data_IF_189802805793
#
_entry.id   IF_189802805793
#
_cell.length_a   1.000
_cell.length_b   1.000
_cell.length_c   1.000
_cell.angle_alpha   90.00
_cell.angle_beta   90.00
_cell.angle_gamma   90.00
#
_symmetry.space_group_name_H-M   'P 1'
#
loop_
_entity.id
_entity.type
_entity.pdbx_description
1 polymer ?
#
# COMPACT_ATOMS: atom_id res chain seq x y z
N UNK A 1 -39.47 39.20 34.93
CA UNK A 1 -38.62 38.31 34.24
C UNK A 1 -37.67 39.52 33.08
N UNK A 2 -36.72 39.83 33.65
CA UNK A 2 -35.86 40.10 32.80
C UNK A 2 -35.35 40.07 31.84
N UNK A 3 -35.83 40.61 30.19
CA UNK A 3 -35.39 40.14 28.92
C UNK A 3 -33.93 40.36 28.62
N UNK A 4 -33.16 39.46 28.57
CA UNK A 4 -31.50 39.82 27.70
C UNK A 4 -31.79 40.74 26.79
N UNK A 5 -31.20 42.01 26.34
CA UNK A 5 -31.11 42.59 24.68
C UNK A 5 -30.54 41.70 23.63
N UNK A 6 -31.04 41.84 22.66
CA UNK A 6 -30.27 40.96 21.47
C UNK A 6 -28.83 40.86 21.06
N UNK A 7 -28.14 41.95 21.69
CA UNK A 7 -26.96 42.33 21.83
C UNK A 7 -26.21 41.55 23.16
N UNK A 8 -26.95 41.51 23.96
CA UNK A 8 -26.16 40.87 24.92
C UNK A 8 -26.45 38.87 24.66
N UNK A 9 -27.40 38.76 23.99
CA UNK A 9 -27.41 37.30 23.85
C UNK A 9 -26.63 37.13 22.61
N UNK A 10 -26.18 37.80 21.56
CA UNK A 10 -25.38 37.77 20.53
C UNK A 10 -23.85 38.01 21.02
N UNK A 11 -23.66 38.64 21.86
CA UNK A 11 -21.97 38.61 22.67
C UNK A 11 -21.73 37.48 23.37
N UNK A 12 -22.75 36.86 24.02
CA UNK A 12 -22.61 35.77 24.59
C UNK A 12 -22.62 34.15 23.52
N UNK A 13 -23.48 33.82 22.88
CA UNK A 13 -23.35 33.16 21.76
C UNK A 13 -21.93 33.35 20.91
N UNK A 14 -21.49 34.45 20.58
CA UNK A 14 -19.96 34.71 20.03
C UNK A 14 -19.15 34.32 20.18
N UNK A 15 -18.77 34.64 21.94
CA UNK A 15 -17.86 34.48 23.29
C UNK A 15 -17.85 33.14 23.08
N UNK A 16 -18.64 32.00 22.90
CA UNK A 16 -18.82 30.67 23.05
C UNK A 16 -18.59 29.68 21.58
N UNK A 17 -19.20 30.41 20.51
CA UNK A 17 -18.23 30.24 19.67
C UNK A 17 -16.67 30.59 18.84
N UNK A 18 -16.03 31.63 19.82
CA UNK A 18 -15.10 31.80 19.45
C UNK A 18 -13.99 30.67 20.83
N UNK A 19 -14.65 29.91 21.64
CA UNK A 19 -13.97 29.13 22.64
C UNK A 19 -14.07 27.89 21.67
N UNK A 20 -15.28 27.47 21.05
CA UNK A 20 -15.14 26.06 20.33
C UNK A 20 -14.04 26.36 19.44
N UNK A 21 -13.74 27.68 18.42
CA UNK A 21 -12.79 27.65 17.24
C UNK A 21 -11.85 27.75 17.73
N UNK A 22 -11.28 28.29 18.94
CA UNK A 22 -9.86 28.03 19.40
C UNK A 22 -9.33 26.68 19.77
N UNK A 23 -10.39 25.87 20.06
CA UNK A 23 -9.85 24.53 20.66
C UNK A 23 -9.53 23.45 19.33
N UNK A 24 -10.21 24.10 18.53
CA UNK A 24 -9.94 23.22 16.54
C UNK A 24 -8.88 23.82 15.65
N UNK A 25 -8.13 22.53 15.06
CA UNK A 25 -7.52 23.77 13.84
C UNK A 25 -8.15 24.35 12.99
N UNK A 26 -7.95 25.44 12.77
CA UNK A 26 -9.00 26.30 12.32
C UNK A 26 -8.40 26.04 10.26
N UNK A 27 -9.41 25.91 9.25
CA UNK A 27 -9.50 26.15 8.11
C UNK A 27 -9.91 27.24 7.48
N UNK A 28 -9.52 27.82 7.09
CA UNK A 28 -9.89 29.31 6.48
C UNK A 28 -10.20 29.35 5.19
N UNK A 29 -11.86 29.52 4.04
CA UNK A 29 -11.98 29.26 3.11
C UNK A 29 -12.30 31.08 2.59
N UNK A 30 -11.69 31.61 1.97
CA UNK A 30 -12.50 33.26 1.28
C UNK A 30 -12.87 33.20 0.48
N UNK A 31 -14.51 33.11 0.18
CA UNK A 31 -15.24 33.46 -1.00
C UNK A 31 -15.22 35.23 -1.66
N UNK A 32 -14.69 35.04 -2.49
CA UNK A 32 -14.64 36.03 -3.86
C UNK A 32 -15.30 36.31 -5.07
N UNK A 33 -16.48 37.43 -4.65
CA UNK A 33 -17.67 38.06 -5.59
C UNK A 33 -16.79 38.68 -6.72
N UNK A 34 -16.91 37.75 -7.98
CA UNK A 34 -16.33 38.23 -9.34
C UNK A 34 -17.18 39.41 -9.91
N UNK A 35 -18.30 39.70 -9.53
CA UNK A 35 -18.79 40.96 -10.20
C UNK A 35 -19.73 41.56 -9.41
N UNK A 36 -20.35 42.63 -9.79
CA UNK A 36 -21.27 43.60 -8.94
C UNK A 36 -22.99 42.91 -9.70
N UNK A 37 -23.26 42.69 -11.02
CA UNK A 37 -24.42 42.59 -11.71
C UNK A 37 -24.75 41.02 -11.90
N UNK A 38 -23.94 40.06 -10.80
CA UNK A 38 -24.19 38.44 -10.73
C UNK A 38 -24.19 38.08 -12.17
N UNK A 39 -23.22 38.08 -12.67
CA UNK A 39 -23.59 38.16 -14.46
C UNK A 39 -22.58 36.48 -14.17
N UNK A 40 -22.68 35.33 -15.25
CA UNK A 40 -21.62 34.47 -15.34
C UNK A 40 -20.52 34.36 -16.08
N UNK A 41 -19.44 34.27 -16.12
CA UNK A 41 -17.36 34.27 -16.60
C UNK A 41 -17.39 35.95 -16.83
N UNK A 42 -18.15 36.77 -15.83
CA UNK A 42 -17.71 38.46 -15.43
C UNK A 42 -16.74 38.64 -14.65
N UNK A 43 -15.55 39.02 -14.47
CA UNK A 43 -14.72 39.16 -13.48
C UNK A 43 -14.29 40.32 -13.37
N UNK A 44 -14.55 41.67 -12.70
CA UNK A 44 -14.16 42.39 -11.86
C UNK A 44 -12.87 42.80 -11.14
N UNK A 45 -11.82 42.89 -11.60
CA UNK A 45 -10.69 43.29 -11.16
C UNK A 45 -10.60 44.02 -9.87
N UNK A 46 -10.74 44.85 -10.30
CA UNK A 46 -10.74 46.39 -9.13
C UNK A 46 -11.69 45.82 -7.57
N UNK A 47 -12.70 45.32 -8.10
CA UNK A 47 -13.68 44.09 -7.32
C UNK A 47 -12.98 43.21 -6.21
N UNK A 48 -11.99 42.46 -6.91
CA UNK A 48 -11.80 41.56 -6.66
C UNK A 48 -10.33 41.88 -5.79
N UNK A 49 -8.85 42.54 -6.01
CA UNK A 49 -8.65 43.42 -5.26
C UNK A 49 -8.50 44.10 -3.99
N UNK A 50 -9.77 44.83 -3.94
CA UNK A 50 -10.53 45.68 -2.96
C UNK A 50 -10.82 44.48 -1.74
N UNK A 51 -11.31 43.33 -2.61
CA UNK A 51 -12.10 41.79 -1.15
C UNK A 51 -10.89 41.42 -0.87
N UNK A 52 -9.81 41.50 -1.71
CA UNK A 52 -8.60 40.44 -1.37
C UNK A 52 -7.34 41.54 -0.31
N UNK A 53 -7.63 42.97 -0.50
CA UNK A 53 -6.85 43.52 0.37
C UNK A 53 -7.98 43.54 1.86
N UNK A 54 -9.20 43.90 2.25
CA UNK A 54 -9.91 44.33 2.78
C UNK A 54 -10.17 43.04 3.69
N UNK A 55 -9.83 41.38 2.69
CA UNK A 55 -10.35 40.54 3.48
C UNK A 55 -8.56 39.94 3.99
N UNK A 56 -7.54 40.57 4.56
CA UNK A 56 -6.27 40.16 4.17
C UNK A 56 -5.53 39.25 3.34
N UNK A 57 -5.76 39.23 2.71
CA UNK A 57 -5.49 37.99 2.16
C UNK A 57 -4.60 38.30 1.17
N UNK A 58 -4.04 39.42 0.91
CA UNK A 58 -2.76 40.04 0.50
C UNK A 58 -1.39 40.23 1.68
N UNK A 59 -1.66 40.37 2.61
CA UNK A 59 -0.67 40.51 3.77
C UNK A 59 -1.05 39.20 4.23
N UNK A 60 -1.58 38.12 4.23
CA UNK A 60 -1.73 36.75 4.47
C UNK A 60 -0.58 36.23 3.93
N UNK A 61 -0.71 36.38 2.31
CA UNK A 61 0.19 35.49 1.60
C UNK A 61 1.48 36.69 1.96
N UNK A 62 2.24 38.09 1.99
CA UNK A 62 3.27 37.93 2.24
C UNK A 62 3.81 37.35 3.49
N UNK A 63 2.89 37.34 4.67
CA UNK A 63 3.51 37.01 5.66
C UNK A 63 4.11 35.61 5.38
N UNK A 64 3.04 34.50 4.64
CA UNK A 64 3.35 32.83 4.61
C UNK A 64 4.33 33.49 3.70
N UNK A 65 4.87 33.82 2.81
CA UNK A 65 6.41 33.94 2.33
C UNK A 65 7.24 34.04 2.80
N UNK A 66 7.63 35.03 4.06
CA UNK A 66 8.34 35.66 4.66
C UNK A 66 8.64 34.21 6.03
N UNK A 67 7.09 33.71 6.67
CA UNK A 67 7.14 32.94 7.68
C UNK A 67 7.67 31.41 7.21
N UNK A 68 7.76 30.48 7.71
CA UNK A 68 7.63 29.02 8.15
C UNK A 68 6.23 28.17 8.81
N UNK A 69 5.56 28.18 7.27
CA UNK A 69 4.01 27.67 8.08
C UNK A 69 4.21 26.17 8.46
N UNK A 70 4.64 25.78 8.11
CA UNK A 70 5.56 24.22 8.73
C UNK A 70 6.27 24.17 9.87
N UNK A 71 5.58 23.43 11.26
CA UNK A 71 6.07 23.55 12.53
C UNK A 71 6.30 22.22 13.21
N UNK A 72 7.41 21.50 13.52
CA UNK A 72 7.08 20.31 14.22
C UNK A 72 7.84 20.42 15.24
N UNK A 73 7.47 19.26 16.09
CA UNK A 73 8.68 19.35 17.49
C UNK A 73 9.82 18.36 16.97
N UNK A 74 10.79 18.48 17.58
CA UNK A 74 12.06 17.82 17.23
C UNK A 74 12.03 16.22 17.10
N UNK A 75 10.97 15.63 18.04
CA UNK A 75 10.88 14.13 18.09
C UNK A 75 10.15 13.87 16.84
N UNK A 76 8.65 14.44 16.71
CA UNK A 76 7.81 14.24 15.39
C UNK A 76 8.19 14.43 14.13
N UNK A 77 9.62 15.68 14.00
CA UNK A 77 9.94 15.69 12.77
C UNK A 77 10.77 14.25 12.29
N UNK A 78 11.86 13.62 13.79
CA UNK A 78 12.11 12.74 13.47
C UNK A 78 11.40 11.63 13.46
N UNK A 79 10.65 11.04 13.67
CA UNK A 79 9.52 10.23 13.87
C UNK A 79 9.04 10.30 12.38
N UNK A 80 9.00 11.37 11.60
CA UNK A 80 8.04 11.22 10.48
C UNK A 80 9.22 11.36 9.25
N UNK A 81 10.57 11.53 9.74
CA UNK A 81 11.42 12.03 8.29
C UNK A 81 12.54 10.69 8.36
N UNK A 82 12.89 10.38 9.33
CA UNK A 82 13.91 9.46 9.96
C UNK A 82 14.06 8.70 8.29
N UNK A 83 13.21 8.38 8.15
CA UNK A 83 12.93 6.94 6.94
C UNK A 83 14.20 7.63 5.32
N UNK A 84 14.10 9.29 5.40
CA UNK A 84 14.56 9.89 4.03
C UNK A 84 16.36 9.49 4.43
N UNK A 85 16.87 9.84 5.44
CA UNK A 85 17.99 9.60 6.44
C UNK A 85 18.32 8.81 7.38
N UNK A 86 18.38 7.04 6.88
CA UNK A 86 18.30 6.08 7.97
C UNK A 86 19.72 5.91 8.49
N UNK A 87 20.98 7.34 8.19
CA UNK A 87 22.01 6.88 9.05
C UNK A 87 22.44 8.00 9.92
N UNK A 88 21.43 9.14 9.60
CA UNK A 88 21.31 10.61 10.53
C UNK A 88 21.33 10.48 12.20
N UNK A 89 20.83 9.34 12.95
CA UNK A 89 20.55 8.76 14.22
C UNK A 89 21.13 8.43 14.95
N UNK A 90 22.54 8.25 14.55
CA UNK A 90 23.34 7.87 15.67
C UNK A 90 24.50 8.59 16.27
N UNK A 91 24.42 9.98 15.81
CA UNK A 91 25.69 10.83 16.92
C UNK A 91 24.42 12.11 17.32
N UNK A 92 23.93 12.07 18.89
CA UNK A 92 23.37 13.56 18.85
C UNK A 92 21.75 13.43 19.23
N UNK A 93 21.11 14.85 20.28
CA UNK A 93 19.93 15.15 20.27
C UNK A 93 18.97 15.07 19.12
N UNK A 94 18.17 15.02 19.52
CA UNK A 94 16.77 15.15 18.63
C UNK A 94 16.89 16.04 17.47
N UNK A 95 16.91 17.38 18.00
CA UNK A 95 17.67 18.57 17.08
C UNK A 95 18.76 18.39 16.34
N UNK A 96 19.75 17.62 16.80
CA UNK A 96 21.06 17.44 15.89
C UNK A 96 20.75 16.45 15.02
N UNK A 97 20.11 15.27 15.02
CA UNK A 97 18.95 14.77 13.81
C UNK A 97 18.26 15.48 13.27
N UNK A 98 17.54 16.26 13.49
CA UNK A 98 16.95 16.77 12.37
C UNK A 98 17.19 17.62 11.32
N UNK A 99 18.85 18.49 12.09
CA UNK A 99 19.78 19.13 11.21
C UNK A 99 20.43 17.83 9.89
N UNK A 100 20.82 16.91 10.63
CA UNK A 100 21.50 15.97 9.79
C UNK A 100 20.03 15.39 8.68
N UNK A 101 19.56 15.27 9.07
CA UNK A 101 18.11 14.91 7.88
C UNK A 101 18.30 16.11 7.41
N UNK A 102 17.85 17.24 7.31
CA UNK A 102 17.77 18.64 6.43
C UNK A 102 19.05 18.57 5.63
N UNK A 103 19.76 18.04 6.15
CA UNK A 103 21.41 18.37 5.74
C UNK A 103 21.70 17.40 4.27
N UNK A 104 21.40 16.39 4.72
CA UNK A 104 21.31 14.88 4.13
C UNK A 104 20.57 15.31 2.42
N UNK A 105 19.83 15.96 2.51
CA UNK A 105 19.18 16.21 1.43
C UNK A 105 19.18 17.65 0.80
N UNK A 106 20.03 18.26 1.65
CA UNK A 106 20.76 19.21 0.85
C UNK A 106 19.55 20.98 0.67
N UNK A 107 18.73 21.03 1.77
CA UNK A 107 17.87 22.02 1.74
C UNK A 107 18.26 23.56 1.67
N UNK A 108 18.35 24.45 1.13
CA UNK A 108 18.58 25.61 1.62
C UNK A 108 18.48 26.39 3.00
N UNK A 109 19.27 26.60 3.63
CA UNK A 109 19.18 27.35 5.36
C UNK A 109 18.30 28.81 4.79
N UNK A 110 17.63 29.13 3.99
CA UNK A 110 16.78 30.20 4.25
C UNK A 110 15.59 29.57 3.77
N UNK A 111 14.79 28.22 3.82
CA UNK A 111 13.98 27.31 3.79
C UNK A 111 13.59 26.64 5.05
N UNK A 112 14.14 26.99 6.46
CA UNK A 112 14.21 26.34 7.24
C UNK A 112 14.71 26.81 8.41
N UNK A 113 14.49 26.71 9.79
CA UNK A 113 14.64 27.75 11.08
C UNK A 113 14.52 26.20 12.27
N UNK A 114 15.77 26.64 12.37
CA UNK A 114 15.89 25.22 13.77
C UNK A 114 15.62 26.04 15.03
N UNK A 115 14.89 26.05 15.75
CA UNK A 115 14.29 26.60 16.83
C UNK A 115 15.28 25.74 17.95
N UNK A 116 14.51 25.89 19.85
CA UNK A 116 15.12 25.58 20.61
C UNK A 116 14.00 23.60 20.93
N UNK A 117 12.97 23.82 20.25
CA UNK A 117 11.71 23.05 20.77
C UNK A 117 11.10 22.38 19.33
N UNK A 118 11.40 23.19 18.01
CA UNK A 118 11.14 23.03 17.24
C UNK A 118 11.48 23.43 15.89
N UNK A 119 11.61 22.30 14.99
CA UNK A 119 12.01 23.05 13.65
C UNK A 119 10.81 23.76 12.15
N UNK A 120 11.10 24.46 12.32
CA UNK A 120 10.17 25.69 11.01
C UNK A 120 10.29 25.11 9.56
N UNK A 121 9.84 24.95 8.83
CA UNK A 121 9.64 24.34 7.48
C UNK A 121 9.12 25.19 6.07
N UNK A 122 9.57 25.68 5.24
CA UNK A 122 8.42 26.41 4.04
C UNK A 122 7.87 25.03 3.84
N UNK A 123 6.58 25.39 3.35
CA UNK A 123 5.84 24.15 2.70
C UNK A 123 5.98 23.95 1.43
N UNK A 124 7.65 24.23 0.53
CA UNK A 124 8.02 23.64 -0.43
C UNK A 124 8.77 22.55 -0.22
N UNK A 125 9.97 22.85 0.81
CA UNK A 125 10.33 21.46 1.26
C UNK A 125 9.77 20.49 2.50
N UNK A 126 8.55 20.81 2.96
CA UNK A 126 7.66 19.28 3.55
C UNK A 126 7.31 18.67 2.28
N UNK A 127 6.84 19.53 1.45
CA UNK A 127 6.09 18.36 0.36
C UNK A 127 7.20 18.17 -0.42
N UNK A 128 8.53 18.24 -1.06
CA UNK A 128 9.64 17.85 -1.16
C UNK A 128 10.12 16.58 -0.42
N UNK A 129 10.13 16.59 0.91
CA UNK A 129 10.37 15.66 2.00
C UNK A 129 8.93 14.41 2.06
N UNK A 130 8.03 14.34 1.93
CA UNK A 130 6.66 13.49 1.69
C UNK A 130 6.63 12.98 0.70
N UNK A 131 7.00 13.76 -0.40
CA UNK A 131 7.05 12.91 -1.58
C UNK A 131 8.19 12.00 -1.57
N UNK A 132 9.27 12.66 -1.12
CA UNK A 132 10.50 11.48 -1.00
C UNK A 132 10.16 10.15 0.38
N UNK A 133 9.79 10.55 1.35
CA UNK A 133 9.17 9.39 2.20
C UNK A 133 8.17 8.22 1.38
N UNK A 134 7.30 9.13 0.68
CA UNK A 134 6.64 8.29 0.00
C UNK A 134 6.91 7.31 -1.05
N UNK A 135 7.83 7.69 -1.65
CA UNK A 135 8.77 6.93 -2.78
C UNK A 135 9.07 6.12 -2.23
N UNK A 136 10.16 6.06 -0.93
CA UNK A 136 10.99 5.52 -0.17
C UNK A 136 10.06 4.18 0.31
N UNK A 137 8.85 4.41 1.26
CA UNK A 137 7.82 3.70 1.61
C UNK A 137 7.23 2.63 0.94
N UNK A 138 6.63 3.38 -0.64
CA UNK A 138 6.51 2.48 -1.28
C UNK A 138 7.74 1.62 -2.23
N UNK A 139 8.67 1.99 -2.14
CA UNK A 139 9.73 1.10 -2.37
C UNK A 139 9.75 -0.37 -1.63
N UNK A 140 9.67 0.48 -0.56
CA UNK A 140 9.73 -0.71 0.78
C UNK A 140 8.99 -2.07 0.69
N UNK A 141 7.39 -1.46 0.54
CA UNK A 141 6.02 -2.32 0.47
C UNK A 141 6.26 -2.92 -0.76
N UNK A 142 7.08 -2.39 -1.98
CA UNK A 142 6.80 -3.63 -3.01
C UNK A 142 7.90 -4.75 -2.66
N UNK A 143 8.88 -4.71 -1.96
CA UNK A 143 9.98 -5.28 -1.89
C UNK A 143 9.31 -6.50 -0.88
N UNK A 144 8.55 -6.30 0.29
CA UNK A 144 7.99 -6.91 1.20
C UNK A 144 6.79 -7.23 0.53
N UNK A 145 5.78 -7.03 -0.43
CA UNK A 145 5.10 -7.95 -1.45
C UNK A 145 5.47 -8.89 -2.34
N UNK A 146 6.74 -8.63 -3.08
CA UNK A 146 7.20 -9.69 -3.35
C UNK A 146 7.92 -10.74 -2.78
N UNK A 147 8.22 -10.64 -1.56
CA UNK A 147 8.85 -11.55 -0.64
C UNK A 147 7.29 -12.42 -0.67
N UNK A 148 6.48 -11.99 -0.14
CA UNK A 148 5.70 -12.38 0.29
C UNK A 148 4.66 -13.18 -0.92
N UNK A 149 4.45 -12.90 -2.04
CA UNK A 149 3.98 -13.24 -3.08
C UNK A 149 4.99 -14.53 -3.16
N UNK A 150 6.06 -14.09 -3.28
CA UNK A 150 7.13 -15.25 -3.85
C UNK A 150 6.99 -16.60 -2.67
N UNK A 151 7.11 -16.59 -1.39
CA UNK A 151 6.49 -17.67 -0.25
C UNK A 151 5.09 -18.23 -0.29
N UNK A 152 4.04 -17.27 -1.03
CA UNK A 152 2.58 -18.18 -1.87
C UNK A 152 2.63 -18.63 -2.61
N UNK A 153 3.58 -18.31 -3.47
CA UNK A 153 3.76 -19.34 -4.85
C UNK A 153 4.50 -20.61 -4.53
N UNK A 154 5.60 -20.38 -3.65
CA UNK A 154 6.66 -21.69 -3.50
C UNK A 154 5.47 -22.60 -2.79
N UNK A 155 4.39 -22.18 -1.49
CA UNK A 155 3.41 -23.06 -0.97
C UNK A 155 2.54 -23.74 -2.20
N UNK A 156 2.18 -22.73 -3.06
CA UNK A 156 1.72 -23.37 -4.50
C UNK A 156 2.02 -24.46 -4.82
N UNK A 157 3.33 -24.38 -5.38
CA UNK A 157 4.00 -25.29 -6.05
C UNK A 157 4.17 -26.52 -5.27
N UNK A 158 4.51 -26.28 -4.24
CA UNK A 158 4.67 -27.35 -3.23
C UNK A 158 3.12 -28.69 -3.24
N UNK A 159 2.36 -27.80 -2.99
CA UNK A 159 0.95 -28.87 -3.16
C UNK A 159 0.91 -29.33 -4.38
N UNK A 160 1.02 -28.25 -5.81
CA UNK A 160 0.88 -28.85 -6.96
C UNK A 160 2.17 -30.19 -7.14
N UNK A 161 3.15 -30.04 -7.15
CA UNK A 161 4.00 -31.05 -6.77
C UNK A 161 3.65 -32.00 -6.39
N UNK A 162 2.90 -31.83 -5.20
CA UNK A 162 2.29 -33.50 -4.36
C UNK A 162 1.23 -34.10 -5.30
N UNK A 163 0.28 -33.27 -5.53
CA UNK A 163 -0.85 -33.48 -6.30
C UNK A 163 -0.33 -34.49 -7.57
N UNK A 164 0.78 -33.69 -8.19
CA UNK A 164 1.37 -34.48 -9.76
C UNK A 164 1.97 -35.43 -9.04
N UNK A 165 2.74 -35.86 -7.89
CA UNK A 165 3.14 -37.25 -7.50
C UNK A 165 2.48 -38.41 -7.88
N UNK A 166 1.14 -37.99 -6.66
CA UNK A 166 -0.11 -38.87 -6.50
C UNK A 166 -0.18 -39.35 -7.47
N UNK A 167 -0.62 -38.45 -8.39
CA UNK A 167 -0.93 -38.68 -9.69
C UNK A 167 -0.09 -40.02 -10.67
N UNK A 168 1.10 -39.78 -10.68
CA UNK A 168 2.25 -40.34 -11.33
C UNK A 168 1.96 -41.58 -10.76
N UNK A 169 2.02 -41.75 -9.46
CA UNK A 169 2.08 -43.16 -8.93
C UNK A 169 0.65 -43.91 -9.54
N UNK A 170 -0.42 -43.20 -9.15
CA UNK A 170 -1.61 -43.83 -9.35
C UNK A 170 -1.57 -44.30 -11.00
N UNK A 171 -0.80 -43.77 -11.93
CA UNK A 171 -1.10 -43.69 -13.00
C UNK A 171 -0.17 -45.51 -13.45
N UNK A 172 1.40 -45.45 -12.72
CA UNK A 172 2.05 -46.35 -12.45
C UNK A 172 1.52 -47.77 -11.70
N UNK A 173 0.73 -47.42 -10.86
CA UNK A 173 -0.11 -48.75 -10.33
C UNK A 173 -1.01 -49.32 -11.26
N UNK A 174 -2.02 -48.23 -11.97
CA UNK A 174 -2.48 -48.58 -12.94
C UNK A 174 -1.94 -49.43 -14.05
N UNK A 175 -1.21 -49.00 -14.26
CA UNK A 175 -0.36 -49.06 -15.83
C UNK A 175 0.28 -50.97 -15.01
N UNK A 176 1.14 -51.34 -14.13
CA UNK A 176 1.34 -52.66 -13.21
C UNK A 176 0.46 -53.72 -13.29
N UNK A 177 -1.19 -53.21 -13.01
CA UNK A 177 -2.06 -54.06 -12.76
C UNK A 177 -2.56 -54.30 -13.94
N UNK A 178 -2.94 -53.92 -15.01
CA UNK A 178 -2.98 -53.84 -16.19
C UNK A 178 -2.45 -54.97 -17.11
N UNK A 179 -0.95 -54.79 -16.63
CA UNK A 179 -0.14 -55.39 -17.00
C UNK A 179 0.15 -57.06 -16.80
N UNK A 180 -0.19 -57.07 -15.22
CA UNK A 180 -0.21 -58.24 -14.81
C UNK A 180 -1.44 -58.70 -15.09
N UNK A 181 -2.71 -58.28 -15.13
CA UNK A 181 -4.09 -59.14 -15.57
C UNK A 181 -3.97 -59.29 -17.01
N UNK A 182 -3.56 -58.71 -18.21
CA UNK A 182 -3.09 -59.50 -19.22
C UNK A 182 -1.89 -60.00 -19.42
N UNK A 183 -0.75 -60.26 -18.61
CA UNK A 183 -0.17 -61.38 -18.57
C UNK A 183 -0.51 -62.84 -18.02
N UNK A 184 -1.76 -62.65 -17.06
CA UNK A 184 -2.35 -63.70 -16.02
C UNK A 184 -3.66 -64.16 -17.26
N UNK A 185 -4.08 -63.43 -18.32
CA UNK A 185 -4.86 -63.90 -19.15
C UNK A 185 -3.99 -64.57 -20.06
N UNK A 186 -2.84 -63.91 -20.84
CA UNK A 186 -2.09 -65.00 -21.96
C UNK A 186 -2.14 -65.53 -21.47
N UNK A 187 -1.30 -66.11 -20.24
CA UNK A 187 -0.57 -67.76 -19.66
C UNK A 187 -2.18 -68.59 -19.33
N UNK A 188 -3.23 -67.93 -18.90
CA UNK A 188 -4.40 -68.60 -19.28
C UNK A 188 -4.78 -69.39 -20.32
N UNK A 189 -4.72 -68.35 -21.73
CA UNK A 189 -4.79 -68.62 -22.66
C UNK A 189 -4.40 -70.12 -23.30
N UNK A 190 -2.57 -69.81 -22.92
CA UNK A 190 -1.09 -70.50 -23.04
C UNK A 190 -1.60 -71.93 -22.57
N UNK A 191 -1.99 -71.79 -21.44
CA UNK A 191 -2.11 -73.12 -20.70
C UNK A 191 -3.65 -73.50 -21.20
N UNK A 192 -4.61 -73.00 -21.76
CA UNK A 192 -5.26 -74.14 -22.32
C UNK A 192 -5.21 -74.20 -23.73
N UNK A 193 -4.73 -73.34 -24.55
CA UNK A 193 -4.42 -74.65 -26.28
C UNK A 193 -3.14 -75.19 -25.85
N UNK A 194 -2.34 -75.19 -25.02
CA UNK A 194 -1.84 -76.81 -24.38
C UNK A 194 -2.41 -78.07 -24.25
N UNK A 195 -3.06 -77.52 -23.38
CA UNK A 195 -4.14 -78.74 -22.86
C UNK A 195 -4.75 -79.18 -23.82
N UNK A 196 -5.55 -78.39 -24.65
CA UNK A 196 -6.31 -78.74 -25.73
C UNK A 196 -5.53 -79.34 -26.97
N UNK A 197 -4.43 -79.47 -27.22
CA UNK A 197 -3.08 -80.16 -28.04
C UNK A 197 -2.95 -81.03 -27.48
N UNK A 198 -2.45 -81.56 -26.62
CA UNK A 198 -2.04 -82.73 -25.86
C UNK A 198 -3.72 -83.60 -25.95
N UNK A 199 -4.50 -82.90 -25.26
CA UNK A 199 -6.54 -83.46 -25.46
C UNK A 199 -6.53 -84.34 -27.12
N UNK A 200 -6.23 -83.47 -27.71
CA UNK A 200 -6.12 -84.18 -29.26
C UNK A 200 -4.95 -85.16 -29.81
N UNK A 201 -4.05 -84.67 -28.97
CA UNK A 201 -2.42 -85.80 -29.43
C UNK A 201 -3.15 -87.40 -28.65
N UNK A 202 -3.82 -87.74 -27.38
CA UNK A 202 -4.72 -88.64 -26.79
C UNK A 202 -5.53 -88.96 -27.73
N UNK A 203 -6.51 -88.40 -28.14
CA UNK A 203 -7.76 -88.56 -29.03
C UNK A 203 -7.00 -89.46 -30.40
N UNK A 204 -6.02 -89.01 -30.56
CA UNK A 204 -5.24 -89.43 -32.58
C UNK A 204 -4.86 -90.68 -31.63
N UNK A 205 -3.96 -90.68 -30.51
CA UNK A 205 -3.19 -92.26 -30.03
C UNK A 205 -4.38 -93.37 -29.86
N UNK A 206 -5.41 -92.69 -29.53
CA UNK A 206 -7.27 -93.33 -28.92
C UNK A 206 -7.46 -94.41 -30.39
N UNK A 207 -7.53 -93.13 -31.21
CA UNK A 207 -8.05 -93.66 -32.82
C UNK A 207 -7.02 -94.78 -33.35
N UNK A 208 -5.95 -94.34 -33.70
CA UNK A 208 -4.92 -95.21 -34.23
C UNK A 208 -4.53 -96.74 -33.88
N UNK A 209 -4.60 -96.84 -32.10
CA UNK A 209 -4.70 -98.20 -31.80
C UNK A 209 -5.83 -99.32 -31.72
N UNK A 210 -6.84 -98.62 -32.87
CA UNK A 210 -8.41 -100.10 -33.09
C UNK A 210 -7.99 -99.92 -34.39
N UNK A 211 -6.87 -99.65 -35.20
CA UNK A 211 -6.98 -100.34 -37.09
C UNK A 211 -5.16 -101.33 -36.55
#
# INVERSE_FOLDING_TARGET
VAYKSVSATFKTDLSQLMVAINAAEPHFVRCINPNSRKQAELFEDAKAVEQLRCGGVIEAVRMCRESYPSRYSHDDFVGTFSCIAPRSGSAGGPRDVCLAIVRSINVDPKMYRLGKTMILLKREVVDGMERMRAQLLGGRARVLQSAIRCYLAKLELAHKREVRRRYVSTVLLQGAFRRCSARRGYAATVRAVRAAEERRRREEAERGGQA
#
